data_IF_155881579908
#
_entry.id   IF_155881579908
#
_cell.length_a   1.000
_cell.length_b   1.000
_cell.length_c   1.000
_cell.angle_alpha   90.00
_cell.angle_beta   90.00
_cell.angle_gamma   90.00
#
_symmetry.space_group_name_H-M   'P 1'
#
loop_
_entity.id
_entity.type
_entity.pdbx_description
1 polymer ?
#
# COMPACT_ATOMS: atom_id res chain seq x y z
N UNK A 1 2.31 -11.63 11.10
CA UNK A 1 0.80 -10.38 11.54
C UNK A 1 -0.22 -11.26 12.77
N UNK A 2 0.22 -10.68 13.91
CA UNK A 2 -0.84 -11.63 15.19
C UNK A 2 -1.96 -12.27 14.44
N UNK A 3 -1.75 -13.84 15.31
CA UNK A 3 -3.06 -14.38 14.39
C UNK A 3 -4.46 -13.47 15.09
N UNK A 4 -4.49 -13.47 16.81
CA UNK A 4 -5.60 -12.70 17.13
C UNK A 4 -5.23 -11.64 17.01
N UNK A 5 -6.88 -10.76 16.47
CA UNK A 5 -7.36 -9.28 16.35
C UNK A 5 -6.86 -8.30 17.18
N UNK A 6 -6.70 -8.86 18.24
CA UNK A 6 -6.82 -7.82 19.75
C UNK A 6 -5.44 -7.88 19.78
N UNK A 7 -4.00 -8.50 19.69
CA UNK A 7 -2.83 -8.07 19.66
C UNK A 7 -2.25 -7.44 19.00
N UNK A 8 -2.65 -6.96 18.12
CA UNK A 8 -2.56 -6.09 16.64
C UNK A 8 -2.25 -4.58 16.75
N UNK A 9 -1.03 -4.07 16.95
CA UNK A 9 -1.40 -2.75 16.98
C UNK A 9 -2.56 -1.90 16.65
N UNK A 10 -2.53 -1.26 16.96
CA UNK A 10 -3.51 0.04 16.23
C UNK A 10 -2.40 0.92 15.37
N UNK A 11 -3.18 1.61 14.43
CA UNK A 11 -2.73 2.97 13.28
C UNK A 11 -1.83 3.47 14.19
N UNK A 12 -2.79 4.22 14.72
CA UNK A 12 -1.61 4.48 16.11
C UNK A 12 -0.58 4.86 16.59
N UNK A 13 -0.98 3.72 17.29
CA UNK A 13 0.69 2.67 17.82
C UNK A 13 1.63 2.41 16.43
N UNK A 14 1.53 2.53 15.43
CA UNK A 14 2.12 1.98 14.54
C UNK A 14 3.05 3.38 14.16
N UNK A 15 2.04 4.51 13.67
CA UNK A 15 2.26 5.80 13.36
C UNK A 15 3.07 6.37 14.30
N UNK A 16 3.01 6.38 15.30
CA UNK A 16 4.01 6.31 16.67
C UNK A 16 5.42 5.82 16.49
N UNK A 17 5.29 4.52 16.33
CA UNK A 17 6.68 3.85 16.16
C UNK A 17 7.73 4.53 14.67
N UNK A 18 6.54 4.23 13.74
CA UNK A 18 7.13 5.07 12.49
C UNK A 18 7.79 6.42 12.73
N UNK A 19 7.35 7.08 13.46
CA UNK A 19 7.91 8.88 13.13
C UNK A 19 9.12 8.61 14.64
N UNK A 20 9.05 7.73 15.47
CA UNK A 20 10.11 7.38 15.85
C UNK A 20 11.33 7.13 15.36
N UNK A 21 11.54 6.41 14.58
CA UNK A 21 12.26 5.77 13.48
C UNK A 21 12.95 6.71 12.79
N UNK A 22 11.71 7.38 11.91
CA UNK A 22 12.05 8.87 11.14
C UNK A 22 13.11 9.55 11.80
N UNK A 23 12.63 9.68 13.01
CA UNK A 23 13.42 10.52 13.90
C UNK A 23 14.77 10.83 13.82
N UNK A 24 15.06 9.08 14.54
CA UNK A 24 16.30 8.28 14.65
C UNK A 24 17.22 8.04 13.26
N UNK A 25 16.53 7.78 12.36
CA UNK A 25 17.36 7.86 11.04
C UNK A 25 17.91 9.41 10.48
N UNK A 26 16.86 10.28 10.72
CA UNK A 26 17.19 11.67 10.82
C UNK A 26 18.41 12.54 11.26
N UNK A 27 18.73 12.00 12.90
CA UNK A 27 19.20 12.37 13.45
C UNK A 27 20.44 11.76 14.34
N UNK A 28 21.20 11.31 13.71
CA UNK A 28 22.50 10.43 14.52
C UNK A 28 22.84 10.69 15.28
N UNK A 29 23.13 11.74 15.92
CA UNK A 29 23.39 12.01 17.15
C UNK A 29 22.72 11.62 18.70
N UNK A 30 21.57 11.24 18.13
CA UNK A 30 20.10 11.24 19.45
C UNK A 30 20.92 10.26 20.76
N UNK A 31 21.14 8.79 19.80
CA UNK A 31 21.53 7.90 21.08
C UNK A 31 22.04 6.43 20.59
N UNK A 32 23.09 7.07 21.15
CA UNK A 32 24.20 5.42 21.14
C UNK A 32 23.48 4.18 21.29
N UNK A 33 22.45 4.41 22.11
CA UNK A 33 21.37 3.38 22.73
C UNK A 33 20.45 2.98 21.34
N UNK A 34 20.24 3.60 20.29
CA UNK A 34 19.28 3.79 19.24
C UNK A 34 20.32 3.42 17.68
N UNK A 35 21.57 2.99 17.99
CA UNK A 35 22.28 2.28 17.07
C UNK A 35 21.85 0.94 16.36
N UNK A 36 21.43 0.41 17.27
CA UNK A 36 20.73 -1.24 17.25
C UNK A 36 20.02 -1.05 15.91
N UNK A 37 18.68 -0.19 15.67
CA UNK A 37 17.47 0.11 14.70
C UNK A 37 18.20 0.52 13.46
N UNK A 38 19.07 1.40 13.23
CA UNK A 38 19.53 1.84 12.34
C UNK A 38 20.74 0.33 11.83
N UNK A 39 21.08 -0.24 12.52
CA UNK A 39 22.06 -1.65 12.24
C UNK A 39 21.10 -2.44 11.79
N UNK A 40 19.91 -2.79 12.45
CA UNK A 40 19.01 -3.78 12.05
C UNK A 40 18.22 -3.45 10.45
N UNK A 41 18.57 -2.30 9.96
CA UNK A 41 17.40 -1.27 9.08
C UNK A 41 18.74 -1.59 8.24
N UNK A 42 20.39 -1.50 7.42
CA UNK A 42 21.19 -2.10 7.21
C UNK A 42 21.14 -3.50 6.68
N UNK A 43 20.93 -4.14 7.62
CA UNK A 43 21.26 -5.94 7.97
C UNK A 43 20.34 -6.52 6.84
N UNK A 44 18.85 -5.80 7.11
CA UNK A 44 17.57 -6.13 6.77
C UNK A 44 17.65 -5.98 4.88
N UNK A 45 18.33 -4.60 4.95
CA UNK A 45 18.76 -4.41 3.25
C UNK A 45 19.49 -5.75 2.38
N UNK A 46 20.90 -5.65 3.36
CA UNK A 46 21.76 -6.41 2.98
C UNK A 46 21.19 -8.25 2.42
N UNK A 47 20.19 -8.50 3.38
CA UNK A 47 19.31 -9.40 3.67
C UNK A 47 18.89 -9.98 2.04
N UNK A 48 17.83 -8.64 2.31
CA UNK A 48 16.95 -8.44 0.96
C UNK A 48 17.34 -8.82 -0.48
N UNK A 49 18.68 -8.20 -0.49
CA UNK A 49 19.45 -7.56 -1.86
C UNK A 49 20.12 -9.24 -2.30
N UNK A 50 20.28 -10.29 -0.80
CA UNK A 50 21.06 -11.44 -1.12
C UNK A 50 19.56 -12.98 -1.32
N UNK A 51 19.09 -12.31 -0.67
CA UNK A 51 17.71 -12.89 -0.95
C UNK A 51 17.31 -13.60 -2.10
N UNK A 52 17.70 -14.41 -2.97
CA UNK A 52 16.75 -14.42 -4.48
C UNK A 52 15.70 -14.87 -4.09
N UNK A 53 14.42 -14.30 -3.69
CA UNK A 53 13.75 -13.58 -4.11
C UNK A 53 13.05 -14.58 -5.47
N UNK A 54 12.53 -15.78 -5.23
CA UNK A 54 12.12 -16.70 -6.43
C UNK A 54 10.48 -15.80 -6.81
N UNK A 55 10.73 -14.60 -7.13
CA UNK A 55 9.57 -14.05 -7.61
C UNK A 55 8.87 -14.78 -8.53
N UNK A 56 7.90 -15.92 -8.16
CA UNK A 56 7.28 -16.85 -8.81
C UNK A 56 6.03 -15.75 -9.43
N UNK A 57 6.69 -15.53 -10.90
CA UNK A 57 5.71 -14.68 -11.60
C UNK A 57 4.07 -14.49 -11.62
N UNK A 58 3.63 -15.35 -10.74
CA UNK A 58 2.00 -15.95 -10.73
C UNK A 58 1.12 -16.12 -9.24
N UNK A 59 1.64 -15.37 -8.60
CA UNK A 59 0.78 -15.59 -7.15
C UNK A 59 -0.30 -14.31 -7.82
N UNK A 60 -0.59 -13.31 -8.58
CA UNK A 60 -1.18 -12.47 -8.64
C UNK A 60 -2.49 -13.38 -9.55
N UNK A 61 -2.38 -14.75 -10.13
CA UNK A 61 -3.53 -15.22 -10.26
C UNK A 61 -4.63 -15.99 -9.18
N UNK A 62 -4.12 -15.99 -8.34
CA UNK A 62 -4.78 -16.61 -7.29
C UNK A 62 -5.85 -15.37 -6.65
N UNK A 63 -5.54 -14.82 -6.74
CA UNK A 63 -6.60 -13.44 -6.40
C UNK A 63 -7.86 -12.96 -7.56
N UNK A 64 -7.81 -13.26 -8.64
CA UNK A 64 -8.90 -13.10 -9.27
C UNK A 64 -10.03 -14.06 -9.03
N UNK A 65 -11.16 -13.16 -7.82
CA UNK A 65 -11.73 -14.29 -6.94
C UNK A 65 -12.60 -14.42 -8.10
N UNK A 66 -12.70 -16.54 -8.00
CA UNK A 66 -14.27 -16.88 -8.76
C UNK A 66 -15.52 -16.50 -8.06
N UNK A 67 -15.56 -15.35 -7.44
CA UNK A 67 -16.66 -14.85 -7.30
C UNK A 67 -17.07 -13.32 -8.36
N UNK A 68 -16.32 -13.25 -8.71
CA UNK A 68 -16.33 -11.68 -9.53
C UNK A 68 -15.98 -12.14 -11.09
N UNK A 69 -16.99 -12.55 -11.81
CA UNK A 69 -16.99 -12.35 -13.29
C UNK A 69 -16.70 -11.18 -14.13
N UNK A 70 -15.23 -10.63 -14.42
CA UNK A 70 -15.07 -9.40 -14.75
C UNK A 70 -15.74 -9.60 -15.96
N UNK A 71 -15.69 -10.74 -16.79
CA UNK A 71 -16.03 -10.44 -18.19
C UNK A 71 -17.59 -10.42 -18.07
N UNK A 72 -18.55 -10.74 -17.63
CA UNK A 72 -19.85 -10.73 -17.41
C UNK A 72 -19.96 -9.01 -17.08
N UNK A 73 -19.40 -8.56 -15.82
CA UNK A 73 -19.22 -6.78 -15.43
C UNK A 73 -18.69 -5.87 -16.80
N UNK A 74 -18.05 -6.54 -17.59
CA UNK A 74 -17.69 -5.73 -18.91
C UNK A 74 -18.32 -5.50 -19.60
N UNK A 75 -19.13 -6.78 -20.01
CA UNK A 75 -20.28 -6.62 -20.69
C UNK A 75 -21.54 -6.02 -20.26
N UNK A 76 -22.11 -5.61 -18.81
CA UNK A 76 -23.02 -5.13 -17.93
C UNK A 76 -22.45 -3.65 -18.63
N UNK A 77 -20.94 -3.33 -18.26
CA UNK A 77 -20.57 -1.85 -18.18
C UNK A 77 -20.79 -1.49 -19.52
N UNK A 78 -20.27 -1.79 -20.88
CA UNK A 78 -20.07 -1.69 -22.35
C UNK A 78 -21.60 -1.53 -22.78
N UNK A 79 -22.74 -2.08 -22.49
CA UNK A 79 -23.91 -1.90 -22.82
C UNK A 79 -25.01 -1.48 -21.54
N UNK A 80 -24.23 -0.66 -20.79
CA UNK A 80 -24.63 0.48 -19.96
C UNK A 80 -24.44 2.06 -20.14
N UNK A 81 -22.68 1.46 -21.06
CA UNK A 81 -22.37 3.20 -21.56
C UNK A 81 -22.87 3.21 -23.22
N UNK A 82 -23.61 2.30 -23.53
CA UNK A 82 -24.35 2.15 -25.20
C UNK A 82 -25.58 2.90 -24.63
N UNK A 83 -26.35 2.76 -23.49
CA UNK A 83 -27.68 3.03 -23.62
C UNK A 83 -27.16 4.55 -22.51
N UNK A 84 -26.61 5.01 -22.27
CA UNK A 84 -25.90 5.93 -21.07
C UNK A 84 -25.57 7.32 -22.42
N UNK A 85 -25.69 6.85 -23.39
CA UNK A 85 -25.11 8.46 -24.48
C UNK A 85 -26.45 9.05 -24.59
N UNK A 86 -27.92 8.55 -24.23
CA UNK A 86 -29.03 9.27 -23.90
C UNK A 86 -29.62 10.15 -22.82
N UNK A 87 -29.09 10.20 -21.89
CA UNK A 87 -29.55 10.80 -20.45
C UNK A 87 -29.57 11.32 -19.45
N UNK A 88 -27.38 11.82 -19.19
CA UNK A 88 -27.00 11.93 -17.96
C UNK A 88 -25.52 12.96 -18.72
N UNK A 89 -26.41 14.19 -17.71
CA UNK A 89 -24.88 15.16 -17.56
C UNK A 89 -24.33 14.64 -16.90
N UNK A 90 -23.05 14.38 -17.47
CA UNK A 90 -21.72 14.10 -16.43
C UNK A 90 -21.66 15.52 -15.36
N UNK A 91 -21.46 15.30 -14.56
CA UNK A 91 -21.20 16.42 -13.64
C UNK A 91 -19.93 16.36 -12.73
N UNK A 92 -18.84 17.03 -13.68
CA UNK A 92 -17.44 16.91 -13.58
C UNK A 92 -17.02 17.30 -12.16
N UNK A 93 -16.28 16.32 -11.94
CA UNK A 93 -15.57 16.60 -9.99
C UNK A 93 -14.26 17.19 -10.65
N UNK A 94 -14.59 18.52 -11.10
CA UNK A 94 -13.30 19.54 -11.01
C UNK A 94 -12.43 19.40 -9.68
N UNK A 95 -11.24 18.34 -10.22
CA UNK A 95 -10.12 18.75 -8.45
C UNK A 95 -9.70 19.96 -8.33
N UNK A 96 -9.88 21.00 -8.00
CA UNK A 96 -8.48 22.33 -8.11
C UNK A 96 -7.28 21.24 -7.38
N UNK A 97 -6.21 21.03 -8.52
CA UNK A 97 -4.71 20.90 -7.85
C UNK A 97 -4.45 22.48 -7.41
N UNK A 98 -4.49 22.23 -5.82
CA UNK A 98 -3.55 23.23 -4.98
C UNK A 98 -2.31 22.94 -5.12
N UNK A 99 -1.64 24.19 -6.54
CA UNK A 99 -0.50 24.12 -6.41
C UNK A 99 0.47 24.91 -5.19
N UNK A 100 1.15 24.87 -4.32
CA UNK A 100 1.78 25.10 -2.78
C UNK A 100 3.07 25.75 -3.39
N UNK A 101 3.40 27.31 -3.62
CA UNK A 101 4.26 28.06 -3.72
C UNK A 101 5.08 27.57 -2.07
#
# INVERSE_FOLDING_TARGET
MDFDPCNRPSAKAISSILSEWRTIVANPLISLEKSDIKRSFISANDEIKTTQITLTSNQNSMYTSKLINTKEIKMAYESAKLTEFRDSKMCDLDVCDMELD
#
